data_IF_943450989409
#
_entry.id   IF_943450989409
#
_cell.length_a   1.000
_cell.length_b   1.000
_cell.length_c   1.000
_cell.angle_alpha   90.00
_cell.angle_beta   90.00
_cell.angle_gamma   90.00
#
_symmetry.space_group_name_H-M   'P 1'
#
loop_
_entity.id
_entity.type
_entity.pdbx_description
1 polymer ?
#
# COMPACT_ATOMS: atom_id res chain seq x y z
N UNK A 1 0.13 20.66 1.71
CA UNK A 1 -0.05 19.11 1.44
C UNK A 1 1.08 18.64 0.25
N UNK A 2 0.61 17.22 0.57
CA UNK A 2 1.32 16.38 -0.97
C UNK A 2 -0.12 16.22 -1.82
N UNK A 3 0.46 16.09 -3.11
CA UNK A 3 -0.76 15.71 -3.67
C UNK A 3 0.08 14.48 -4.92
N UNK A 4 -0.15 13.00 -5.31
CA UNK A 4 0.41 12.33 -6.26
C UNK A 4 -0.48 12.22 -7.32
N UNK A 5 0.47 12.42 -8.37
CA UNK A 5 -0.14 12.30 -9.75
C UNK A 5 0.30 11.58 -10.61
N UNK A 6 -0.61 10.74 -11.38
CA UNK A 6 -0.33 9.45 -12.32
C UNK A 6 -0.71 9.62 -13.40
N UNK A 7 -0.31 9.53 -14.51
CA UNK A 7 -0.86 9.62 -16.09
C UNK A 7 0.00 8.73 -16.77
N UNK A 8 -0.54 7.57 -17.38
CA UNK A 8 -0.34 6.76 -17.78
C UNK A 8 0.98 7.07 -18.79
N UNK A 9 1.69 5.93 -18.88
CA UNK A 9 2.91 6.32 -19.71
C UNK A 9 4.27 7.38 -19.13
N UNK A 10 3.62 8.05 -17.75
CA UNK A 10 4.64 8.84 -17.29
C UNK A 10 4.85 8.10 -15.94
N UNK A 11 5.83 8.57 -15.23
CA UNK A 11 6.25 8.10 -13.62
C UNK A 11 5.54 8.84 -12.61
N UNK A 12 4.93 8.28 -11.56
CA UNK A 12 4.35 8.77 -11.00
C UNK A 12 4.78 10.07 -10.19
N UNK A 13 4.54 11.49 -10.29
CA UNK A 13 5.00 12.58 -9.54
C UNK A 13 4.21 12.83 -8.33
N UNK A 14 5.48 13.26 -7.30
CA UNK A 14 4.29 13.73 -5.87
C UNK A 14 4.87 15.22 -5.32
N UNK A 15 4.31 15.89 -5.85
CA UNK A 15 3.94 17.60 -5.59
C UNK A 15 4.00 17.72 -3.76
N UNK A 16 4.58 19.13 -3.70
CA UNK A 16 4.84 19.43 -1.99
C UNK A 16 4.40 20.74 -2.62
N UNK A 17 3.37 21.05 -0.80
CA UNK A 17 3.00 22.10 -0.81
C UNK A 17 1.99 22.21 -1.58
N UNK A 18 1.00 21.75 -2.32
CA UNK A 18 0.11 22.12 -3.19
C UNK A 18 -0.87 22.51 -2.27
N UNK A 19 -1.66 24.24 -2.91
CA UNK A 19 -2.73 24.55 -2.40
C UNK A 19 -4.15 24.46 -3.41
N UNK A 20 -4.89 24.37 -2.91
CA UNK A 20 -6.24 24.36 -4.07
C UNK A 20 -6.53 24.69 -5.21
N UNK A 21 -5.71 26.22 -5.26
CA UNK A 21 -5.82 27.49 -6.25
C UNK A 21 -4.86 26.45 -7.01
N UNK A 22 -3.73 25.61 -6.98
CA UNK A 22 -2.89 24.69 -7.64
C UNK A 22 -3.19 24.14 -8.75
N UNK A 23 -4.65 23.47 -8.41
CA UNK A 23 -5.52 22.09 -9.01
C UNK A 23 -5.69 22.75 -10.58
N UNK A 24 -5.93 24.25 -10.50
CA UNK A 24 -6.68 24.18 -12.46
C UNK A 24 -5.25 24.56 -12.82
N UNK A 25 -3.67 24.83 -12.19
CA UNK A 25 -2.89 24.68 -13.09
C UNK A 25 -2.34 22.98 -13.28
N UNK A 26 -2.51 22.33 -12.48
CA UNK A 26 -1.99 21.33 -12.44
C UNK A 26 -2.54 20.65 -13.36
N UNK A 27 -4.07 20.49 -13.75
CA UNK A 27 -4.84 19.74 -14.85
C UNK A 27 -4.37 20.18 -16.09
N UNK A 28 -4.29 22.02 -16.18
CA UNK A 28 -3.66 22.47 -17.81
C UNK A 28 -2.27 21.73 -17.65
N UNK A 29 -1.63 21.59 -16.83
CA UNK A 29 -0.65 21.11 -16.43
C UNK A 29 -0.12 19.77 -17.67
N UNK A 30 -1.04 19.12 -17.33
CA UNK A 30 -0.88 17.93 -17.23
C UNK A 30 -1.32 17.34 -19.20
N UNK A 31 -2.39 18.03 -18.89
CA UNK A 31 -3.29 17.95 -20.67
C UNK A 31 -1.74 19.15 -21.59
N UNK A 32 -1.29 19.95 -21.31
CA UNK A 32 -0.13 20.33 -21.99
C UNK A 32 0.95 19.51 -22.15
N UNK A 33 1.45 18.30 -21.73
CA UNK A 33 2.38 17.92 -21.21
C UNK A 33 3.37 18.29 -20.82
N UNK A 34 3.66 19.23 -20.38
CA UNK A 34 4.46 19.99 -19.48
C UNK A 34 4.80 19.77 -18.14
N UNK A 35 5.41 19.94 -16.86
CA UNK A 35 5.70 19.93 -15.85
C UNK A 35 4.55 21.05 -15.51
N UNK A 36 4.15 20.74 -13.98
CA UNK A 36 3.11 21.69 -13.23
C UNK A 36 3.89 22.81 -12.35
N UNK A 37 3.76 23.98 -11.94
CA UNK A 37 4.40 24.61 -11.65
C UNK A 37 4.92 24.67 -10.39
N UNK A 38 4.04 24.07 -9.69
CA UNK A 38 4.27 23.90 -8.14
C UNK A 38 5.57 22.88 -7.62
N UNK A 39 6.18 22.80 -6.75
CA UNK A 39 7.14 22.07 -6.34
C UNK A 39 6.81 20.36 -6.61
N UNK A 40 7.75 20.00 -7.27
CA UNK A 40 7.80 18.23 -7.38
C UNK A 40 8.79 17.92 -6.03
N UNK A 41 8.18 16.81 -5.65
CA UNK A 41 9.10 16.60 -4.30
C UNK A 41 9.96 15.43 -4.79
N UNK A 42 9.63 14.26 -5.43
CA UNK A 42 9.97 13.22 -6.35
C UNK A 42 9.35 12.63 -7.28
N UNK A 43 9.80 11.82 -8.01
CA UNK A 43 9.14 10.94 -9.06
C UNK A 43 9.23 9.17 -8.76
N UNK A 44 8.43 8.16 -8.97
CA UNK A 44 8.41 7.07 -9.03
C UNK A 44 8.12 6.41 -9.88
N UNK A 45 9.21 5.88 -11.02
CA UNK A 45 9.02 5.23 -11.79
C UNK A 45 8.45 3.69 -12.07
N UNK A 46 8.74 2.93 -10.65
CA UNK A 46 8.56 2.02 -11.36
C UNK A 46 7.99 0.62 -9.80
N UNK A 47 7.44 0.48 -9.31
CA UNK A 47 6.66 0.01 -8.05
C UNK A 47 6.63 -1.59 -7.80
N UNK A 48 7.62 -1.97 -7.55
CA UNK A 48 7.39 -3.46 -6.99
C UNK A 48 6.87 -3.92 -5.87
N UNK A 49 5.33 -4.38 -5.70
CA UNK A 49 4.52 -4.19 -4.63
C UNK A 49 5.06 -5.81 -3.80
N UNK A 50 6.00 -6.73 -4.39
CA UNK A 50 6.19 -7.57 -3.75
C UNK A 50 7.58 -7.81 -2.88
N UNK A 51 8.44 -6.68 -2.95
CA UNK A 51 9.69 -6.84 -2.38
C UNK A 51 8.78 -5.06 -1.70
N UNK A 52 8.42 -3.93 -2.43
CA UNK A 52 8.02 -2.61 -1.16
C UNK A 52 8.92 -2.14 -1.93
N UNK A 53 10.19 -2.70 -3.27
CA UNK A 53 11.15 -1.51 -3.78
C UNK A 53 10.74 -0.89 -5.39
N UNK A 54 10.86 0.22 -5.20
CA UNK A 54 10.60 0.72 -6.00
C UNK A 54 11.92 0.61 -7.30
N UNK A 55 10.92 -0.37 -8.58
CA UNK A 55 12.21 -0.64 -9.62
C UNK A 55 11.66 0.36 -10.83
N UNK A 56 13.07 0.33 -11.44
CA UNK A 56 12.54 1.02 -12.35
C UNK A 56 12.68 0.09 -13.87
N UNK A 57 11.76 -0.55 -14.09
CA UNK A 57 11.35 -0.83 -15.16
C UNK A 57 11.53 -0.16 -16.40
N UNK A 58 11.81 -0.60 -17.28
CA UNK A 58 11.55 0.23 -18.70
C UNK A 58 10.01 -0.37 -19.36
N UNK A 59 9.02 -0.08 -18.30
CA UNK A 59 7.99 0.13 -19.22
C UNK A 59 7.94 1.63 -20.01
N UNK A 60 7.52 0.51 -21.12
CA UNK A 60 6.90 1.24 -22.21
C UNK A 60 6.70 3.13 -22.37
N UNK A 61 7.65 4.32 -21.21
CA UNK A 61 7.63 5.34 -21.16
C UNK A 61 8.81 5.67 -21.99
N UNK A 62 9.17 5.34 -23.41
CA UNK A 62 10.00 6.15 -24.25
C UNK A 62 9.34 8.00 -24.30
N UNK A 63 10.12 8.71 -23.73
CA UNK A 63 10.27 9.86 -23.91
C UNK A 63 9.67 10.21 -25.43
N UNK A 64 8.57 10.10 -25.83
CA UNK A 64 8.24 10.35 -27.48
C UNK A 64 8.50 11.77 -27.92
N UNK A 65 10.08 12.04 -28.14
CA UNK A 65 10.12 13.30 -29.10
C UNK A 65 10.36 14.36 -27.86
N UNK A 66 11.46 14.79 -27.58
CA UNK A 66 11.66 16.19 -26.86
C UNK A 66 11.16 16.62 -25.45
N UNK A 67 10.50 16.05 -24.65
CA UNK A 67 10.07 16.17 -23.56
C UNK A 67 10.84 16.29 -22.66
N UNK A 68 10.80 17.37 -21.45
CA UNK A 68 11.81 17.36 -20.35
C UNK A 68 11.94 15.98 -19.68
N UNK A 69 13.09 15.34 -19.80
CA UNK A 69 13.49 14.20 -18.93
C UNK A 69 12.99 14.16 -17.51
N UNK A 70 12.29 13.68 -16.82
CA UNK A 70 11.92 13.98 -15.35
C UNK A 70 13.45 13.81 -14.66
N UNK A 71 14.48 13.25 -14.96
CA UNK A 71 15.70 12.93 -14.62
C UNK A 71 16.52 13.83 -13.53
N UNK A 72 15.94 15.38 -13.86
CA UNK A 72 16.57 16.33 -12.48
C UNK A 72 15.52 16.23 -11.51
N UNK A 73 14.62 15.40 -11.88
CA UNK A 73 14.08 14.88 -9.78
C UNK A 73 13.94 14.23 -9.87
N UNK A 74 14.71 14.01 -7.64
CA UNK A 74 14.53 13.15 -7.05
C UNK A 74 14.00 11.66 -7.44
N UNK A 75 14.24 10.48 -7.27
CA UNK A 75 13.87 9.33 -6.91
C UNK A 75 13.38 9.69 -5.96
N UNK A 76 12.01 8.65 -5.18
CA UNK A 76 11.80 8.27 -3.70
C UNK A 76 12.93 7.79 -2.99
N UNK A 77 13.09 6.96 -2.93
CA UNK A 77 14.29 6.42 -2.29
C UNK A 77 15.50 7.43 -2.65
N UNK A 78 15.68 8.25 -3.44
CA UNK A 78 17.06 9.13 -2.80
C UNK A 78 16.26 10.30 -2.14
N UNK A 79 15.36 11.04 -1.77
CA UNK A 79 14.55 11.50 -0.66
C UNK A 79 15.01 11.10 0.44
N UNK A 80 16.03 12.22 1.30
CA UNK A 80 16.80 11.71 2.29
C UNK A 80 15.60 11.22 3.30
N UNK A 81 14.43 11.87 3.15
CA UNK A 81 13.39 11.31 4.56
C UNK A 81 12.81 9.99 4.19
N UNK A 82 12.77 9.34 2.70
CA UNK A 82 12.46 7.93 2.56
C UNK A 82 13.80 7.28 2.30
N UNK A 83 15.41 7.27 2.47
CA UNK A 83 15.77 6.87 2.01
C UNK A 83 15.85 5.71 3.36
N UNK A 84 16.13 4.58 3.04
CA UNK A 84 16.06 3.09 4.10
C UNK A 84 15.04 2.91 4.41
N UNK A 85 13.97 3.76 3.98
CA UNK A 85 12.34 3.23 4.86
C UNK A 85 12.10 2.44 3.88
N UNK A 86 11.11 0.91 4.51
CA UNK A 86 10.81 -0.15 3.71
C UNK A 86 9.04 -0.28 4.40
N UNK A 87 8.42 0.25 3.12
CA UNK A 87 7.35 -0.03 3.56
C UNK A 87 6.53 -1.25 3.42
N UNK A 88 5.77 -2.31 4.38
CA UNK A 88 5.06 -3.49 4.37
C UNK A 88 3.50 -2.88 4.44
N UNK A 89 3.38 -2.52 5.43
CA UNK A 89 1.84 -2.34 5.79
C UNK A 89 1.16 -1.49 4.80
N UNK A 90 2.04 -0.01 4.43
CA UNK A 90 1.69 0.88 3.38
C UNK A 90 2.07 0.96 2.55
N UNK A 91 2.78 -0.55 1.59
CA UNK A 91 3.23 -0.45 0.41
C UNK A 91 2.34 0.11 -0.61
N UNK A 92 1.11 0.24 -0.78
CA UNK A 92 0.45 0.44 -1.86
C UNK A 92 -0.60 1.88 -1.38
N UNK A 93 -0.20 2.49 -0.33
CA UNK A 93 -0.72 3.65 0.08
C UNK A 93 -0.27 4.66 -0.91
N UNK A 94 -1.43 5.29 -1.73
CA UNK A 94 -1.13 6.81 -2.42
C UNK A 94 -0.66 6.16 -3.53
N UNK A 95 -0.65 4.76 -4.23
CA UNK A 95 -0.10 3.84 -5.37
C UNK A 95 -1.35 4.09 -6.22
N UNK A 96 -2.50 2.97 -5.68
CA UNK A 96 -3.55 2.45 -5.44
C UNK A 96 -4.64 3.42 -5.49
N UNK A 97 -5.70 3.05 -6.30
CA UNK A 97 -6.86 4.09 -5.89
C UNK A 97 -7.74 2.92 -5.00
N UNK A 98 -7.83 3.60 -3.59
CA UNK A 98 -8.28 2.78 -2.51
C UNK A 98 -10.09 2.39 -2.84
N UNK A 99 -10.59 3.10 -3.02
CA UNK A 99 -11.71 2.57 -4.20
C UNK A 99 -12.24 1.79 -5.37
N UNK A 100 -11.56 1.39 -5.68
CA UNK A 100 -10.79 0.14 -7.10
C UNK A 100 -10.72 -1.41 -6.58
N UNK A 101 -10.85 -1.78 -6.64
CA UNK A 101 -10.71 -2.95 -6.37
C UNK A 101 -9.92 -4.02 -7.32
N UNK A 102 -10.47 -3.31 -8.61
CA UNK A 102 -9.37 -3.63 -9.73
C UNK A 102 -7.72 -3.52 -9.50
N UNK A 103 -7.92 -2.40 -9.38
CA UNK A 103 -6.25 -1.87 -9.02
C UNK A 103 -5.67 -2.63 -8.26
N UNK A 104 -6.73 -2.71 -6.44
CA UNK A 104 -5.52 -3.57 -5.69
C UNK A 104 -5.64 -5.26 -6.10
N UNK A 105 -6.38 -5.44 -7.41
CA UNK A 105 -5.91 -7.27 -7.84
C UNK A 105 -4.80 -7.03 -8.77
N UNK A 106 -4.88 -5.95 -9.58
CA UNK A 106 -3.57 -5.72 -10.21
C UNK A 106 -2.37 -5.93 -9.56
N UNK A 107 -2.60 -5.27 -8.58
CA UNK A 107 -0.80 -5.34 -7.68
C UNK A 107 -0.56 -6.44 -6.89
N UNK A 108 -1.10 -7.35 -6.92
CA UNK A 108 -0.87 -8.73 -6.50
C UNK A 108 -1.99 -8.76 -5.25
N UNK A 109 -3.56 -8.20 -4.77
CA UNK A 109 -4.27 -8.03 -3.65
C UNK A 109 -4.89 -9.45 -4.13
N UNK A 110 -5.55 -10.04 -3.21
CA UNK A 110 -6.23 -11.11 -2.79
C UNK A 110 -5.49 -12.58 -3.12
N UNK A 111 -4.10 -12.41 -3.67
CA UNK A 111 -2.66 -13.70 -4.03
C UNK A 111 -3.19 -14.66 -2.62
N UNK A 112 -2.81 -13.51 -1.52
CA UNK A 112 -2.14 -14.20 -0.44
C UNK A 112 -3.70 -15.13 0.32
N UNK A 113 -4.58 -15.22 -0.04
CA UNK A 113 -6.04 -15.37 0.33
C UNK A 113 -6.55 -16.49 -0.58
N UNK A 114 -5.92 -16.36 -2.01
CA UNK A 114 -6.14 -17.51 -2.83
C UNK A 114 -5.07 -18.73 -2.36
N UNK A 115 -4.03 -18.46 -2.17
CA UNK A 115 -2.93 -19.09 -1.23
C UNK A 115 -3.63 -20.47 -0.38
N UNK A 116 -4.12 -19.29 0.84
CA UNK A 116 -4.26 -19.41 1.97
C UNK A 116 -5.72 -20.76 1.58
N UNK A 117 -6.22 -20.41 0.78
CA UNK A 117 -7.64 -20.97 0.70
C UNK A 117 -7.02 -22.17 -0.03
N UNK A 118 -6.27 -22.59 -0.62
CA UNK A 118 -5.73 -23.30 -2.00
C UNK A 118 -4.39 -23.96 -0.85
N UNK A 119 -3.94 -24.30 0.67
CA UNK A 119 -3.37 -24.68 1.43
C UNK A 119 -3.98 -26.26 1.70
N UNK A 120 -3.22 -27.44 1.91
CA UNK A 120 -4.33 -28.62 2.18
C UNK A 120 -4.74 -28.78 3.27
N UNK A 121 -4.62 -27.46 4.40
CA UNK A 121 -5.29 -27.38 5.93
C UNK A 121 -5.89 -26.10 5.99
N UNK A 122 -6.75 -25.40 6.79
CA UNK A 122 -6.38 -24.34 7.58
C UNK A 122 -5.89 -24.13 9.06
N UNK A 123 -5.34 -25.29 9.26
CA UNK A 123 -4.27 -25.75 10.02
C UNK A 123 -3.20 -25.30 9.76
N UNK A 124 -2.32 -25.53 8.59
CA UNK A 124 -1.22 -24.65 7.99
C UNK A 124 -1.35 -23.53 7.47
N UNK A 125 -2.13 -22.92 7.25
CA UNK A 125 -1.96 -21.09 7.14
C UNK A 125 -1.72 -20.85 8.81
N UNK A 126 -2.76 -21.51 9.98
CA UNK A 126 -2.21 -21.20 11.17
C UNK A 126 -1.26 -21.49 11.59
N UNK A 127 -0.30 -22.31 10.84
CA UNK A 127 1.51 -22.79 11.18
C UNK A 127 2.58 -21.80 10.67
N UNK A 128 2.03 -21.36 9.16
CA UNK A 128 2.57 -20.74 8.42
C UNK A 128 2.63 -18.97 9.16
N UNK A 129 1.96 -18.74 10.10
CA UNK A 129 1.64 -17.50 10.33
C UNK A 129 2.16 -17.67 11.82
N UNK A 130 2.43 -18.67 12.36
CA UNK A 130 3.45 -19.32 13.59
C UNK A 130 4.87 -19.12 13.30
N UNK A 131 4.85 -19.79 12.22
CA UNK A 131 6.19 -19.96 11.42
C UNK A 131 6.86 -18.28 11.34
N UNK A 132 6.55 -17.40 11.00
CA UNK A 132 6.58 -16.18 10.19
C UNK A 132 6.90 -15.48 11.68
N UNK A 133 6.54 -15.65 12.39
CA UNK A 133 6.37 -14.93 13.80
C UNK A 133 6.27 -13.57 14.21
N UNK A 134 4.91 -13.32 13.38
CA UNK A 134 4.30 -12.41 12.96
C UNK A 134 4.00 -12.29 14.57
N UNK A 135 3.74 -10.83 14.82
CA UNK A 135 2.98 -9.94 16.33
C UNK A 135 2.15 -9.37 16.01
N UNK A 136 0.98 -8.70 16.72
CA UNK A 136 0.18 -7.77 16.46
C UNK A 136 1.12 -6.53 16.95
N UNK A 137 0.34 -5.24 16.22
CA UNK A 137 1.02 -3.99 16.74
C UNK A 137 0.31 -3.03 17.42
N UNK A 138 -0.94 -3.46 18.08
CA UNK A 138 -1.77 -2.59 18.66
C UNK A 138 -0.52 -2.45 20.26
N UNK A 139 0.59 -2.51 20.71
CA UNK A 139 1.38 -2.19 21.53
C UNK A 139 1.80 -3.93 22.42
N UNK A 140 1.39 -4.51 22.53
CA UNK A 140 1.47 -5.62 23.15
C UNK A 140 2.49 -6.67 22.30
N UNK A 141 2.51 -6.79 21.49
CA UNK A 141 3.22 -7.37 20.22
C UNK A 141 2.68 -9.07 20.80
N UNK A 142 1.65 -9.07 20.94
CA UNK A 142 1.27 -10.38 21.23
C UNK A 142 1.62 -11.62 20.05
N UNK A 143 1.98 -12.59 19.85
CA UNK A 143 1.81 -13.41 18.85
C UNK A 143 0.68 -13.99 18.29
N UNK A 144 0.86 -13.15 16.75
CA UNK A 144 -1.03 -13.43 15.86
C UNK A 144 -1.19 -15.26 15.65
N UNK A 145 -0.02 -16.11 15.03
CA UNK A 145 -0.59 -17.59 15.19
C UNK A 145 -0.97 -18.30 16.38
N UNK A 146 -0.62 -17.84 17.58
CA UNK A 146 -0.83 -18.26 18.83
C UNK A 146 -2.17 -17.67 19.10
N UNK A 147 -2.58 -16.45 18.86
CA UNK A 147 -4.21 -16.20 18.95
C UNK A 147 -5.08 -16.96 17.78
N UNK A 148 -4.71 -16.99 16.83
CA UNK A 148 -5.40 -17.57 15.60
C UNK A 148 -5.46 -19.22 16.55
N UNK A 149 -4.56 -19.61 16.50
CA UNK A 149 -4.58 -21.07 17.34
C UNK A 149 -5.36 -21.19 18.12
N UNK A 150 -5.60 -20.31 19.46
CA UNK A 150 -6.14 -20.38 20.57
C UNK A 150 -7.73 -19.84 19.95
N UNK A 151 -7.69 -19.01 18.95
CA UNK A 151 -9.70 -18.68 18.53
C UNK A 151 -10.07 -20.05 17.80
N UNK A 152 -9.05 -21.05 17.02
CA UNK A 152 -9.83 -21.89 16.41
C UNK A 152 -9.70 -23.48 17.40
N UNK A 153 -9.26 -23.53 18.56
CA UNK A 153 -9.50 -24.53 19.60
C UNK A 153 -10.68 -23.87 20.61
N UNK A 154 -11.75 -22.25 20.51
CA UNK A 154 -13.12 -22.76 21.01
C UNK A 154 -13.61 -23.34 20.82
N UNK A 155 -14.31 -24.73 21.58
CA UNK A 155 -15.81 -25.09 21.65
C UNK A 155 -17.03 -24.59 20.74
N UNK A 156 -17.11 -23.51 19.91
CA UNK A 156 -18.20 -22.37 19.90
C UNK A 156 -18.36 -22.94 18.10
N UNK A 157 -19.67 -23.04 17.97
CA UNK A 157 -19.84 -23.17 16.24
C UNK A 157 -20.01 -21.70 15.38
N UNK A 158 -19.82 -20.82 16.39
CA UNK A 158 -19.49 -19.14 15.97
C UNK A 158 -19.10 -18.58 16.27
N UNK A 159 -17.64 -17.96 15.67
CA UNK A 159 -16.78 -17.44 15.96
C UNK A 159 -16.72 -15.87 15.27
N UNK A 160 -16.06 -15.20 16.05
CA UNK A 160 -15.95 -13.50 15.58
C UNK A 160 -14.79 -12.98 15.46
N UNK A 161 -14.22 -12.13 14.43
CA UNK A 161 -12.91 -11.82 13.91
C UNK A 161 -13.49 -9.82 13.86
N UNK A 162 -12.72 -9.52 14.83
CA UNK A 162 -12.85 -7.88 15.01
C UNK A 162 -11.92 -7.19 14.48
N UNK A 163 -11.59 -5.97 13.38
CA UNK A 163 -10.99 -5.38 13.36
C UNK A 163 -11.36 -3.83 14.67
N UNK A 164 -10.06 -4.15 15.17
CA UNK A 164 -9.70 -2.99 16.12
C UNK A 164 -9.33 -1.86 15.28
N UNK A 165 -9.89 -0.43 15.00
CA UNK A 165 -9.14 0.43 14.02
C UNK A 165 -9.46 1.75 14.99
N UNK A 166 -9.29 1.34 16.60
CA UNK A 166 -9.72 2.42 17.41
C UNK A 166 -8.44 3.37 17.73
N UNK A 167 -8.65 4.64 17.73
CA UNK A 167 -7.32 5.41 17.41
C UNK A 167 -7.20 6.61 18.63
N UNK A 168 -7.23 6.52 19.92
CA UNK A 168 -7.42 6.74 21.31
C UNK A 168 -6.49 8.08 20.95
N UNK A 169 -5.30 7.65 21.22
CA UNK A 169 -4.77 9.22 21.00
C UNK A 169 -4.53 10.40 20.20
N UNK A 170 -4.22 11.39 20.71
CA UNK A 170 -4.45 12.78 19.80
C UNK A 170 -2.78 12.35 19.00
N UNK A 171 -3.34 12.65 18.07
CA UNK A 171 -2.79 12.87 16.34
C UNK A 171 -2.24 11.51 15.50
N UNK A 172 -2.44 10.37 16.19
CA UNK A 172 -2.60 8.92 15.64
C UNK A 172 -3.25 8.96 14.73
N UNK A 173 -2.47 8.46 13.43
CA UNK A 173 -3.53 8.37 12.11
C UNK A 173 -3.03 6.95 11.69
N UNK A 174 -2.31 5.71 12.17
CA UNK A 174 -2.19 4.90 11.19
C UNK A 174 -2.33 3.81 11.11
N UNK A 175 -3.70 3.64 11.76
CA UNK A 175 -5.30 2.81 11.75
C UNK A 175 -6.00 3.36 10.02
N UNK A 176 -6.26 4.96 10.69
CA UNK A 176 -6.63 5.77 9.49
C UNK A 176 -6.17 5.42 7.95
N UNK A 177 -4.63 5.99 8.04
CA UNK A 177 -4.32 6.05 6.74
C UNK A 177 -4.21 4.21 6.11
N UNK A 178 -4.24 3.34 6.66
CA UNK A 178 -4.10 2.45 6.31
C UNK A 178 -5.86 1.62 5.77
N UNK A 179 -6.66 2.31 6.38
CA UNK A 179 -7.94 2.11 5.91
C UNK A 179 -8.26 2.74 5.26
N UNK A 180 -7.86 4.09 4.79
CA UNK A 180 -8.33 5.12 3.55
C UNK A 180 -7.38 4.69 2.76
N UNK A 181 -6.26 4.28 2.60
CA UNK A 181 -5.47 4.18 1.48
C UNK A 181 -5.34 2.81 0.63
N UNK A 182 -5.69 1.61 1.25
CA UNK A 182 -5.12 0.19 1.41
C UNK A 182 -6.63 -0.49 2.09
N UNK A 183 -7.91 -0.59 1.93
CA UNK A 183 -9.04 -1.20 2.55
C UNK A 183 -8.96 -2.47 2.50
N UNK A 184 -8.52 -2.76 0.89
CA UNK A 184 -8.75 -4.03 0.45
C UNK A 184 -7.46 -4.92 1.29
N UNK A 185 -6.12 -4.95 1.52
CA UNK A 185 -5.25 -5.32 1.95
C UNK A 185 -6.00 -5.88 3.68
N UNK A 186 -6.31 -4.73 4.40
CA UNK A 186 -7.13 -5.09 5.69
C UNK A 186 -8.17 -6.16 5.48
N UNK A 187 -8.85 -6.25 4.56
CA UNK A 187 -10.01 -7.15 4.30
C UNK A 187 -9.50 -8.71 3.88
N UNK A 188 -8.53 -7.95 3.17
CA UNK A 188 -7.94 -9.68 2.41
C UNK A 188 -7.29 -10.46 4.14
N UNK A 189 -6.32 -9.56 4.77
CA UNK A 189 -6.13 -10.30 5.76
C UNK A 189 -7.20 -10.81 6.93
N UNK A 190 -8.65 -9.65 6.99
CA UNK A 190 -9.12 -10.36 8.25
C UNK A 190 -9.32 -11.61 7.50
N UNK A 191 -9.88 -11.67 5.77
CA UNK A 191 -10.76 -12.85 5.27
C UNK A 191 -9.74 -14.32 5.12
N UNK A 192 -8.66 -14.01 5.36
CA UNK A 192 -7.37 -14.76 5.55
C UNK A 192 -7.62 -15.50 7.36
N UNK A 193 -8.01 -14.29 8.05
CA UNK A 193 -7.72 -14.87 9.65
C UNK A 193 -9.35 -15.75 9.83
N UNK A 194 -9.67 -15.51 9.34
CA UNK A 194 -11.92 -15.62 9.24
C UNK A 194 -11.26 -17.13 8.61
N UNK A 195 -11.14 -17.50 7.21
CA UNK A 195 -10.84 -18.61 6.99
C UNK A 195 -10.21 -19.30 7.56
N UNK A 196 -8.85 -19.27 8.33
CA UNK A 196 -8.04 -19.84 9.14
C UNK A 196 -8.44 -20.60 10.16
N UNK A 197 -9.51 -19.65 10.94
CA UNK A 197 -9.61 -19.94 12.37
C UNK A 197 -11.44 -20.68 12.60
#
# INVERSE_FOLDING_TARGET
PLVNIHVPGHPLLILKQVQPEDASEIVAALHEHRRPRCGILCRIEEWDHITGQVQYGRSAWEPSGGHDSYTDIPLWNEVPFFHGQKKIVLRDCGLINPEDIDEYIAVGGYQALNNAMTMPSRREVIEEVVKSKLRGRGGAGFPTGKKWRMLKQQPSDTKYLICNADEGDPGAFMNRNEIESDPQMLLEGMAIAAYAT
#
